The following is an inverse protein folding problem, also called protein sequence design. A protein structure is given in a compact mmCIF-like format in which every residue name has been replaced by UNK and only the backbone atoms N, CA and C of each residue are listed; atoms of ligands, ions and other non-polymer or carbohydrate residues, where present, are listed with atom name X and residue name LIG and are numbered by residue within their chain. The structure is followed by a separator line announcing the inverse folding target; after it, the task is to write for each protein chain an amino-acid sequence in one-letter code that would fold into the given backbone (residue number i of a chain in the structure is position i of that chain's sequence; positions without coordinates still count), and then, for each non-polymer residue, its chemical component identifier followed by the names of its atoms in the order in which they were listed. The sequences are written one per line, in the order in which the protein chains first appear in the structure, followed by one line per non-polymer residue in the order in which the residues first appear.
data_IF_329388216599
#
_entry.id   IF_329388216599
#
_cell.length_a   1.000
_cell.length_b   1.000
_cell.length_c   1.000
_cell.angle_alpha   90.00
_cell.angle_beta   90.00
_cell.angle_gamma   90.00
#
_symmetry.space_group_name_H-M   'P 1'
#
loop_
_entity.id
_entity.type
_entity.pdbx_description
1 polymer ?
#
# COMPACT_ATOMS: atom_id res chain seq x y z
N UNK A 1 9.10 -2.13 6.59
CA UNK A 1 8.84 -1.07 5.83
C UNK A 1 8.63 -0.32 6.74
N UNK A 2 8.76 1.36 6.39
CA UNK A 2 8.21 2.30 7.07
C UNK A 2 7.07 2.88 6.28
N UNK A 3 6.60 3.44 7.58
CA UNK A 3 5.50 4.49 7.08
C UNK A 3 5.37 5.36 5.95
N UNK A 4 7.01 5.76 6.01
CA UNK A 4 7.03 7.00 5.05
C UNK A 4 7.45 6.29 3.48
N UNK A 5 7.51 4.62 3.88
CA UNK A 5 8.26 4.29 2.32
C UNK A 5 6.75 4.12 1.86
N UNK A 6 5.77 3.76 2.82
CA UNK A 6 4.38 3.20 2.50
C UNK A 6 3.61 4.36 1.56
N UNK A 7 3.85 5.36 2.12
CA UNK A 7 3.09 6.86 1.43
C UNK A 7 3.44 7.05 0.19
N UNK A 8 5.11 6.47 0.16
CA UNK A 8 5.83 6.75 -0.98
C UNK A 8 5.87 5.89 -2.25
N UNK A 9 5.14 4.67 -1.90
CA UNK A 9 4.62 3.69 -2.84
C UNK A 9 3.73 3.74 -3.47
N UNK A 10 2.77 4.58 -2.35
CA UNK A 10 0.98 4.56 -2.61
C UNK A 10 1.17 5.81 -3.64
N UNK A 11 1.92 6.84 -3.07
CA UNK A 11 2.00 8.34 -4.31
C UNK A 11 2.36 7.70 -5.44
N UNK A 12 3.74 6.58 -5.60
CA UNK A 12 4.39 6.60 -6.67
C UNK A 12 2.66 5.60 -7.72
N UNK A 13 2.40 5.02 -7.19
CA UNK A 13 1.49 3.72 -8.09
C UNK A 13 0.00 4.57 -8.33
N UNK A 14 -0.25 5.46 -7.07
CA UNK A 14 -1.48 6.34 -7.52
C UNK A 14 -1.80 7.57 -8.00
N UNK A 15 -0.65 8.16 -7.64
CA UNK A 15 -0.72 9.61 -7.50
C UNK A 15 -0.74 10.37 -6.30
N UNK A 16 0.09 11.01 -5.94
CA UNK A 16 -0.72 11.94 -4.72
C UNK A 16 -2.02 12.27 -4.47
N UNK A 17 -2.31 12.99 -5.54
CA UNK A 17 -3.92 13.21 -5.28
C UNK A 17 -4.62 12.15 -4.58
N UNK A 18 -4.77 10.66 -5.15
CA UNK A 18 -5.81 9.95 -5.31
C UNK A 18 -5.41 9.10 -4.10
N UNK A 19 -3.68 8.63 -3.40
CA UNK A 19 -3.69 7.78 -2.71
C UNK A 19 -3.95 7.66 -1.35
N UNK A 20 -4.42 8.86 -0.73
CA UNK A 20 -5.09 8.95 0.60
C UNK A 20 -6.59 8.64 0.33
N UNK A 21 -7.19 8.96 -0.75
CA UNK A 21 -8.57 8.91 -0.91
C UNK A 21 -8.49 7.00 -1.33
N UNK A 22 -7.70 6.39 -1.78
CA UNK A 22 -7.44 5.22 -1.80
C UNK A 22 -7.29 4.43 -0.36
N UNK A 23 -6.13 4.93 0.32
CA UNK A 23 -6.29 4.32 1.70
C UNK A 23 -7.29 4.33 2.62
N UNK A 24 -8.13 5.43 2.37
CA UNK A 24 -9.56 5.67 3.44
C UNK A 24 -10.39 4.83 2.33
N UNK A 25 -11.06 4.57 1.34
CA UNK A 25 -12.12 4.07 1.16
C UNK A 25 -11.70 2.62 0.61
N UNK A 26 -10.45 2.25 -0.12
CA UNK A 26 -10.61 0.60 -0.29
C UNK A 26 -10.56 -0.31 0.52
N UNK A 27 -12.00 -0.81 1.21
CA UNK A 27 -11.56 -2.09 2.05
C UNK A 27 -11.02 -3.22 1.27
N UNK A 28 -10.01 -3.88 2.65
CA UNK A 28 -9.36 -4.58 2.46
C UNK A 28 -9.81 -5.71 2.98
N UNK A 29 -10.42 -6.94 2.36
CA UNK A 29 -10.69 -8.33 2.90
C UNK A 29 -9.81 -8.85 3.31
N UNK A 30 -9.03 -9.02 2.97
CA UNK A 30 -7.85 -9.59 3.81
C UNK A 30 -7.22 -9.37 5.37
N UNK A 31 -7.37 -8.11 5.65
CA UNK A 31 -7.48 -6.82 6.63
C UNK A 31 -8.68 -6.94 7.63
N UNK A 32 -9.20 -8.01 7.47
CA UNK A 32 -10.45 -8.17 8.21
C UNK A 32 -11.30 -6.68 7.90
N UNK A 33 -11.56 -6.36 6.54
CA UNK A 33 -12.12 -5.61 5.96
C UNK A 33 -12.29 -4.25 6.36
N UNK A 34 -11.41 -3.70 6.76
CA UNK A 34 -10.41 -2.93 6.88
C UNK A 34 -9.89 -1.70 6.01
N UNK A 35 -10.15 -0.83 5.85
CA UNK A 35 -9.74 0.31 4.66
C UNK A 35 -7.75 0.02 5.49
N UNK A 36 -6.69 0.36 4.57
CA UNK A 36 -5.66 1.08 4.59
C UNK A 36 -5.25 1.46 5.94
N UNK A 37 -6.23 2.91 5.75
CA UNK A 37 -5.69 3.60 6.91
C UNK A 37 -6.39 3.48 8.20
N UNK A 38 -7.36 2.36 8.21
CA UNK A 38 -7.80 1.73 9.52
C UNK A 38 -6.90 0.41 10.24
N UNK A 39 -6.29 0.61 9.15
CA UNK A 39 -5.50 -1.00 9.61
C UNK A 39 -4.07 -0.55 10.00
N UNK A 40 -3.60 0.81 9.39
CA UNK A 40 -2.55 1.37 9.94
C UNK A 40 -2.39 1.50 11.40
N UNK A 41 -3.74 2.37 11.50
CA UNK A 41 -3.72 2.69 12.75
C UNK A 41 -3.85 1.27 14.12
N UNK A 42 -4.90 0.66 13.45
CA UNK A 42 -4.63 -0.31 14.40
C UNK A 42 -3.50 -1.20 14.85
N UNK A 43 -2.18 -0.65 14.04
CA UNK A 43 -0.94 -1.59 14.53
C UNK A 43 -0.27 -2.11 13.10
N UNK A 44 -0.77 -2.43 12.49
CA UNK A 44 -0.97 -3.27 11.14
C UNK A 44 0.48 -2.83 10.46
N UNK A 45 0.93 -4.07 10.51
CA UNK A 45 2.57 -3.75 9.48
C UNK A 45 2.28 -2.45 8.36
N UNK A 46 3.02 -1.53 8.40
CA UNK A 46 2.66 -1.08 6.62
C UNK A 46 3.03 -2.14 5.63
N UNK A 47 3.85 -2.79 5.53
CA UNK A 47 4.42 -3.74 4.60
C UNK A 47 2.92 -4.98 4.16
N UNK A 48 2.79 -5.14 5.27
CA UNK A 48 1.37 -5.97 5.23
C UNK A 48 0.12 -5.33 4.57
N UNK A 49 -0.08 -4.15 4.95
CA UNK A 49 -1.68 -3.12 4.12
C UNK A 49 -0.60 -2.66 2.99
N UNK A 50 0.73 -2.60 2.60
CA UNK A 50 0.62 -2.53 0.89
C UNK A 50 1.04 -3.40 0.28
N UNK A 51 1.05 -4.79 0.86
CA UNK A 51 0.68 -5.54 -0.17
C UNK A 51 -0.40 -6.40 -0.39
N UNK A 52 -1.35 -6.56 0.92
CA UNK A 52 -3.19 -6.04 0.83
C UNK A 52 -3.49 -5.40 -0.91
N UNK A 53 -3.36 -4.00 -0.83
CA UNK A 53 -3.46 -2.87 -1.64
C UNK A 53 -2.68 -3.96 -2.58
N UNK A 54 -1.72 -3.79 -2.89
CA UNK A 54 -1.48 -4.86 -4.20
C UNK A 54 -1.93 -5.42 -4.91
N UNK A 55 -2.41 -6.83 -3.75
CA UNK A 55 -3.27 -7.79 -4.41
C UNK A 55 -4.80 -7.05 -4.61
N UNK A 56 -5.33 -6.30 -3.98
CA UNK A 56 -6.69 -5.75 -4.42
C UNK A 56 -6.63 -5.43 -5.79
N UNK A 57 -5.79 -4.49 -6.23
CA UNK A 57 -5.40 -3.55 -7.49
C UNK A 57 -4.64 -4.26 -8.00
N UNK A 58 -4.47 -5.72 -8.32
CA UNK A 58 -3.41 -6.58 -9.19
C UNK A 58 -2.24 -6.24 -9.83
N UNK A 59 -1.68 -5.55 -8.91
CA UNK A 59 -0.58 -4.44 -9.19
C UNK A 59 0.48 -5.86 -9.50
N UNK A 60 1.08 -5.79 -10.37
CA UNK A 60 2.43 -6.96 -10.60
C UNK A 60 3.65 -6.44 -9.83
N UNK A 61 4.37 -7.84 -9.41
CA UNK A 61 5.22 -7.66 -8.44
C UNK A 61 6.42 -7.00 -8.72
N UNK A 62 6.79 -6.93 -9.81
CA UNK A 62 7.76 -5.52 -10.68
C UNK A 62 7.62 -4.47 -10.61
N UNK A 63 6.12 -4.24 -10.39
CA UNK A 63 5.88 -2.17 -9.94
C UNK A 63 5.43 -2.56 -8.41
N UNK A 64 6.12 -3.42 -7.59
CA UNK A 64 5.39 -3.12 -5.95
C UNK A 64 5.88 -2.56 -5.21
N UNK A 65 7.64 -1.98 -5.69
CA UNK A 65 8.83 -1.88 -4.93
C UNK A 65 9.13 -0.59 -5.64
N UNK A 66 8.04 0.31 -6.67
CA UNK A 66 8.44 1.92 -6.79
C UNK A 66 9.67 1.55 -8.05
N UNK A 67 10.14 3.03 -8.48
CA UNK A 67 10.87 2.66 -9.84
C UNK A 67 12.26 2.50 -9.57
N UNK A 68 12.85 2.81 -8.07
CA UNK A 68 14.41 2.51 -8.14
C UNK A 68 14.20 1.05 -7.44
N UNK A 69 13.78 0.91 -7.19
CA UNK A 69 13.64 -0.54 -5.90
C UNK A 69 13.53 -1.75 -7.22
N UNK A 70 15.13 -2.75 -6.73
CA UNK A 70 15.33 -3.69 -7.19
C UNK A 70 15.84 -4.47 -6.43
N UNK A 71 15.39 -5.11 -5.30
CA UNK A 71 15.78 -5.85 -4.17
C UNK A 71 16.62 -6.97 -4.86
N UNK A 72 17.34 -6.93 -5.86
CA UNK A 72 18.26 -7.93 -6.42
C UNK A 72 19.63 -7.10 -6.45
N UNK A 73 19.43 -5.53 -6.16
CA UNK A 73 20.82 -5.05 -6.49
C UNK A 73 21.30 -4.96 -5.70
#
# INVERSE_FOLDING_TARGET
MKLSEFWALMEHEFGAGYAPVLARDLVLGSLEHRTAAEALDAGVNPKTVWFAICEEQEIPQERRWGPDKDPLR
#
